data_IF_522853489670
#
_entry.id   IF_522853489670
#
_cell.length_a   1.000
_cell.length_b   1.000
_cell.length_c   1.000
_cell.angle_alpha   90.00
_cell.angle_beta   90.00
_cell.angle_gamma   90.00
#
_symmetry.space_group_name_H-M   'P 1'
#
loop_
_entity.id
_entity.type
_entity.pdbx_description
1 polymer ?
#
# COMPACT_ATOMS: atom_id res chain seq x y z
N UNK A 1 -6.27 -21.07 -6.63
CA UNK A 1 -6.32 -21.19 -8.55
C UNK A 1 -7.69 -20.40 -8.93
N UNK A 2 -9.19 -20.78 -8.14
CA UNK A 2 -10.21 -20.43 -8.85
C UNK A 2 -10.36 -18.65 -8.77
N UNK A 3 -10.00 -17.95 -8.10
CA UNK A 3 -9.69 -16.61 -7.87
C UNK A 3 -9.09 -16.37 -9.07
N UNK A 4 -7.73 -16.98 -9.53
CA UNK A 4 -7.10 -16.32 -10.59
C UNK A 4 -8.08 -17.10 -12.31
N UNK A 5 -8.77 -17.58 -12.28
CA UNK A 5 -9.82 -18.59 -13.29
C UNK A 5 -10.93 -17.51 -13.68
N UNK A 6 -11.57 -16.79 -12.52
CA UNK A 6 -12.46 -15.58 -12.36
C UNK A 6 -11.66 -14.59 -13.21
N UNK A 7 -10.65 -14.04 -12.21
CA UNK A 7 -10.74 -12.98 -13.13
C UNK A 7 -9.85 -12.36 -14.28
N UNK A 8 -9.70 -13.77 -14.74
CA UNK A 8 -8.79 -13.88 -16.12
C UNK A 8 -9.47 -14.65 -17.00
N UNK A 9 -11.69 -14.96 -17.03
CA UNK A 9 -12.39 -15.37 -17.38
C UNK A 9 -11.41 -16.65 -17.94
N UNK A 10 -11.40 -17.44 -17.29
CA UNK A 10 -10.82 -18.95 -17.57
C UNK A 10 -9.39 -19.39 -17.54
N UNK A 11 -8.95 -18.34 -17.55
CA UNK A 11 -7.43 -19.44 -17.93
C UNK A 11 -6.63 -20.19 -16.53
N UNK A 12 -5.61 -20.67 -16.69
CA UNK A 12 -4.90 -21.57 -15.23
C UNK A 12 -3.98 -20.50 -14.70
N UNK A 13 -3.33 -20.47 -13.66
CA UNK A 13 -1.92 -19.81 -13.32
C UNK A 13 -0.74 -20.63 -13.51
N UNK A 14 -1.15 -21.92 -13.70
CA UNK A 14 -0.20 -22.50 -13.87
C UNK A 14 0.11 -22.88 -15.30
N UNK A 15 -0.81 -22.18 -16.65
CA UNK A 15 -0.85 -22.42 -18.18
C UNK A 15 -1.79 -22.99 -18.06
N UNK A 16 -2.05 -23.35 -19.70
CA UNK A 16 -2.51 -24.76 -20.40
C UNK A 16 -1.88 -26.05 -20.83
N UNK A 17 -2.63 -27.07 -20.57
CA UNK A 17 -2.18 -28.40 -21.20
C UNK A 17 -0.96 -28.20 -21.68
N UNK A 18 -0.35 -29.36 -22.20
CA UNK A 18 0.19 -30.48 -21.41
C UNK A 18 1.18 -29.80 -20.11
N UNK A 19 1.84 -28.64 -20.42
CA UNK A 19 2.64 -28.20 -19.21
C UNK A 19 2.45 -27.82 -17.82
N UNK A 20 0.87 -27.41 -17.75
CA UNK A 20 0.17 -27.58 -16.50
C UNK A 20 0.90 -27.99 -15.21
N UNK A 21 0.92 -29.11 -15.20
CA UNK A 21 0.94 -30.28 -14.36
C UNK A 21 2.43 -29.73 -13.57
N UNK A 22 3.41 -29.87 -14.66
CA UNK A 22 5.04 -30.19 -14.55
C UNK A 22 4.74 -28.25 -13.99
N UNK A 23 4.46 -27.16 -14.34
CA UNK A 23 4.48 -25.68 -14.07
C UNK A 23 3.57 -25.90 -12.55
N UNK A 24 2.78 -26.69 -12.09
CA UNK A 24 2.49 -26.95 -10.60
C UNK A 24 3.24 -27.18 -9.95
N UNK A 25 3.82 -28.81 -10.40
CA UNK A 25 5.06 -29.10 -9.26
C UNK A 25 5.97 -28.78 -9.38
N UNK A 26 6.78 -27.90 -9.99
CA UNK A 26 7.45 -26.77 -10.32
C UNK A 26 7.54 -25.54 -9.06
N UNK A 27 6.42 -25.75 -8.90
CA UNK A 27 5.65 -24.07 -8.48
C UNK A 27 6.05 -22.88 -8.99
N UNK A 28 5.43 -23.11 -10.61
CA UNK A 28 6.17 -22.11 -11.26
C UNK A 28 4.86 -21.35 -12.22
N UNK A 29 3.81 -20.36 -11.32
CA UNK A 29 2.64 -19.89 -11.62
C UNK A 29 2.68 -18.79 -13.28
N UNK A 30 2.81 -19.12 -14.21
CA UNK A 30 3.36 -18.81 -15.47
C UNK A 30 2.24 -17.82 -15.37
N UNK A 31 0.98 -18.02 -15.37
CA UNK A 31 -0.25 -17.23 -15.92
C UNK A 31 0.49 -16.23 -15.07
N UNK A 32 0.28 -15.96 -13.74
CA UNK A 32 0.95 -14.88 -13.16
C UNK A 32 1.40 -13.50 -13.82
N UNK A 33 2.21 -13.80 -14.95
CA UNK A 33 3.09 -12.67 -15.57
C UNK A 33 2.24 -12.32 -16.30
N UNK A 34 1.16 -12.21 -17.03
CA UNK A 34 0.07 -11.84 -17.82
C UNK A 34 -0.97 -10.73 -16.88
N UNK A 35 -0.85 -10.88 -16.04
CA UNK A 35 -1.56 -10.09 -14.59
C UNK A 35 -1.26 -8.24 -15.13
N UNK A 36 -1.25 -7.53 -15.45
CA UNK A 36 -1.14 -6.27 -15.40
C UNK A 36 -1.22 -5.34 -14.19
N UNK A 37 -2.58 -5.81 -13.21
CA UNK A 37 -2.68 -5.28 -12.06
C UNK A 37 -2.08 -6.12 -11.00
N UNK A 38 -0.55 -4.88 -10.53
CA UNK A 38 0.10 -5.09 -9.50
C UNK A 38 -0.66 -5.79 -8.12
N UNK A 39 -1.55 -4.81 -7.68
CA UNK A 39 -1.69 -5.18 -6.23
C UNK A 39 -2.94 -6.84 -6.53
N UNK A 40 -3.55 -7.10 -7.34
CA UNK A 40 -4.54 -8.37 -7.78
C UNK A 40 -3.48 -9.02 -7.74
N UNK A 41 -1.87 -9.30 -8.54
CA UNK A 41 -1.08 -9.78 -9.12
C UNK A 41 -0.39 -10.33 -7.51
N UNK A 42 -0.30 -9.46 -6.71
CA UNK A 42 0.46 -9.96 -5.43
C UNK A 42 -0.17 -10.48 -4.49
N UNK A 43 -1.51 -10.44 -4.15
CA UNK A 43 -2.41 -11.21 -3.74
C UNK A 43 -2.36 -12.57 -4.33
N UNK A 44 -2.61 -12.83 -5.37
CA UNK A 44 -2.76 -14.75 -5.95
C UNK A 44 -1.53 -14.75 -6.07
N UNK A 45 -0.52 -14.08 -6.21
CA UNK A 45 1.00 -14.72 -5.77
C UNK A 45 1.46 -15.21 -4.41
N UNK A 46 1.06 -14.61 -3.07
CA UNK A 46 0.76 -15.04 -2.14
C UNK A 46 -0.17 -16.54 -1.98
N UNK A 47 -1.30 -16.12 -2.59
CA UNK A 47 -2.16 -17.24 -2.42
C UNK A 47 -1.39 -18.70 -2.78
N UNK A 48 -0.92 -18.72 -4.18
CA UNK A 48 -0.49 -19.41 -5.00
C UNK A 48 0.95 -19.46 -4.67
N UNK A 49 1.49 -19.55 -3.48
CA UNK A 49 2.95 -19.82 -2.65
C UNK A 49 3.35 -21.51 -3.09
N UNK A 50 4.20 -21.72 -3.46
CA UNK A 50 4.80 -23.21 -3.91
C UNK A 50 3.84 -23.77 -2.34
N UNK A 51 5.18 -23.24 -1.40
CA UNK A 51 5.10 -24.01 -0.09
C UNK A 51 3.57 -24.00 0.79
N UNK A 52 3.13 -24.87 0.89
CA UNK A 52 1.73 -24.62 1.82
C UNK A 52 2.13 -23.50 2.63
N UNK A 53 3.24 -23.40 3.75
CA UNK A 53 3.40 -22.79 4.48
C UNK A 53 3.36 -20.77 4.61
N UNK A 54 3.85 -20.74 3.50
CA UNK A 54 3.78 -19.47 2.81
C UNK A 54 2.93 -18.82 2.40
N UNK A 55 1.57 -19.76 2.26
CA UNK A 55 0.32 -19.40 1.72
C UNK A 55 -0.64 -18.77 3.14
N UNK A 56 -1.28 -17.42 2.46
CA UNK A 56 -1.87 -17.34 3.60
C UNK A 56 -3.41 -17.95 4.22
N UNK A 57 -4.01 -17.65 5.37
CA UNK A 57 -5.65 -18.50 5.74
C UNK A 57 -6.02 -17.63 4.67
N UNK A 58 -7.46 -17.52 5.14
CA UNK A 58 -8.49 -17.30 4.58
C UNK A 58 -9.06 -16.07 4.83
N UNK A 59 -8.62 -15.81 6.28
CA UNK A 59 -8.99 -14.86 7.37
C UNK A 59 -7.47 -13.24 6.35
N UNK A 60 -6.25 -14.11 6.66
CA UNK A 60 -5.35 -13.21 6.02
C UNK A 60 -5.50 -12.72 4.51
N UNK A 61 -6.09 -13.53 3.57
CA UNK A 61 -6.20 -12.96 2.73
C UNK A 61 -7.14 -12.06 2.43
N UNK A 62 -8.38 -12.40 3.43
CA UNK A 62 -9.62 -11.11 3.45
C UNK A 62 -8.71 -9.89 3.90
N UNK A 63 -8.01 -10.11 4.68
CA UNK A 63 -6.75 -8.65 4.59
C UNK A 63 -6.17 -8.31 4.07
N UNK A 64 -6.21 -8.62 2.71
CA UNK A 64 -4.92 -8.08 1.53
C UNK A 64 -5.75 -6.87 1.10
N UNK A 65 -4.74 -6.10 1.14
CA UNK A 65 -5.46 -4.48 0.40
C UNK A 65 -6.44 -4.61 -0.81
N UNK A 66 -6.15 -5.26 -1.55
CA UNK A 66 -7.07 -5.54 -2.77
C UNK A 66 -8.63 -6.07 -2.30
N UNK A 67 -8.77 -6.61 -1.40
CA UNK A 67 -10.21 -6.75 -1.23
C UNK A 67 -10.56 -6.08 0.37
N UNK A 68 -10.06 -5.24 0.55
CA UNK A 68 -10.14 -3.82 1.81
C UNK A 68 -10.14 -2.91 1.35
N UNK A 69 -11.65 -2.29 1.88
CA UNK A 69 -11.99 -0.79 1.29
C UNK A 69 -11.37 0.02 1.28
N UNK A 70 -11.47 1.05 0.51
CA UNK A 70 -9.86 2.42 0.67
C UNK A 70 -10.24 2.86 2.14
N UNK A 71 -11.14 2.82 2.88
CA UNK A 71 -10.91 3.57 3.93
C UNK A 71 -10.27 2.84 5.13
N UNK A 72 -10.28 1.19 4.87
CA UNK A 72 -9.33 0.35 5.65
C UNK A 72 -7.72 0.52 5.29
N UNK A 73 -7.73 0.31 3.63
CA UNK A 73 -6.32 0.75 2.94
C UNK A 73 -5.89 2.46 3.36
N UNK A 74 -6.07 3.14 3.80
CA UNK A 74 -5.90 4.39 3.98
C UNK A 74 -5.78 4.93 5.45
N UNK A 75 -6.50 3.96 6.86
CA UNK A 75 -6.21 3.79 8.02
C UNK A 75 -5.29 3.29 8.12
N UNK A 76 -4.41 2.26 7.34
CA UNK A 76 -3.99 1.70 7.53
C UNK A 76 -1.93 2.07 7.40
N UNK A 77 -2.26 3.13 6.26
CA UNK A 77 -0.99 3.86 6.05
C UNK A 77 -1.26 4.82 6.88
N UNK A 78 -2.29 5.55 7.50
CA UNK A 78 -1.90 6.03 8.94
C UNK A 78 -1.57 5.82 9.93
N UNK A 79 -2.05 4.85 10.31
CA UNK A 79 -1.12 3.87 11.76
C UNK A 79 0.39 3.72 11.18
N UNK A 80 0.63 2.95 9.94
CA UNK A 80 2.51 3.32 9.66
C UNK A 80 2.76 4.46 9.93
N UNK A 81 2.37 5.45 9.05
CA UNK A 81 2.66 6.69 9.80
C UNK A 81 2.65 7.17 11.18
N UNK A 82 2.27 6.74 11.64
CA UNK A 82 2.14 6.41 13.06
C UNK A 82 3.40 5.92 14.24
N UNK A 83 4.11 5.54 13.19
CA UNK A 83 5.18 4.19 14.17
C UNK A 83 6.31 5.02 14.27
N UNK A 84 7.13 4.92 15.40
CA UNK A 84 8.30 6.07 15.74
C UNK A 84 9.46 5.48 14.98
N UNK A 85 9.71 4.48 14.09
CA UNK A 85 10.33 4.42 13.39
C UNK A 85 10.06 5.55 11.87
N UNK A 86 8.87 5.07 11.94
CA UNK A 86 8.69 5.91 10.30
C UNK A 86 8.83 7.50 10.69
N UNK A 87 8.17 8.12 11.80
CA UNK A 87 8.27 9.78 12.29
C UNK A 87 9.58 9.81 12.07
N UNK A 88 10.78 9.22 12.81
CA UNK A 88 11.94 9.67 13.19
C UNK A 88 13.04 8.76 11.38
N UNK A 89 12.31 7.97 10.82
CA UNK A 89 12.80 7.67 9.32
C UNK A 89 14.69 6.65 9.60
N UNK A 90 13.38 5.76 11.07
CA UNK A 90 14.93 4.99 11.32
C UNK A 90 15.71 4.03 10.84
N UNK A 91 16.76 4.03 9.76
CA UNK A 91 17.34 3.63 8.91
C UNK A 91 17.95 2.20 9.70
N UNK A 92 18.16 2.22 10.80
CA UNK A 92 18.24 0.80 11.65
C UNK A 92 17.58 -0.06 11.31
N UNK A 93 15.97 0.27 11.19
CA UNK A 93 14.50 -0.42 11.34
C UNK A 93 14.85 -1.03 9.68
N UNK A 94 14.91 -2.64 9.67
CA UNK A 94 14.47 -3.43 8.68
C UNK A 94 13.29 -2.83 7.91
N UNK A 95 12.26 -2.66 7.87
CA UNK A 95 11.01 -1.77 7.85
C UNK A 95 11.13 -0.36 7.01
N UNK A 96 12.16 0.38 7.57
CA UNK A 96 12.10 1.76 7.28
C UNK A 96 12.88 1.58 5.63
N UNK A 97 14.14 0.25 5.93
CA UNK A 97 14.86 0.00 4.95
C UNK A 97 14.18 -0.48 3.58
N UNK A 98 13.12 -0.97 3.42
CA UNK A 98 12.62 -1.67 2.85
C UNK A 98 11.63 -0.60 2.18
N UNK A 99 10.87 -0.27 2.63
CA UNK A 99 10.17 0.98 2.18
C UNK A 99 10.51 1.77 1.10
N UNK A 100 11.91 2.44 1.79
CA UNK A 100 12.54 3.20 1.53
C UNK A 100 13.85 2.64 -0.04
N UNK A 101 13.65 1.38 -0.23
CA UNK A 101 14.15 0.63 -1.33
C UNK A 101 14.37 1.24 -2.47
N UNK A 102 12.89 1.46 -3.10
CA UNK A 102 12.51 2.12 -4.59
C UNK A 102 12.18 3.54 -4.35
N UNK A 103 13.62 4.00 -4.76
CA UNK A 103 13.65 5.68 -4.60
C UNK A 103 13.20 6.82 -5.35
N UNK A 104 11.98 6.18 -5.59
CA UNK A 104 11.32 7.29 -6.42
C UNK A 104 10.78 8.41 -5.75
N UNK A 105 11.03 9.44 -6.18
CA UNK A 105 10.64 10.50 -5.53
C UNK A 105 8.65 10.58 -5.44
N UNK A 106 8.01 10.30 -4.74
CA UNK A 106 6.66 10.45 -4.50
C UNK A 106 6.50 12.13 -4.27
N UNK A 107 7.15 13.07 -4.27
CA UNK A 107 6.67 14.79 -4.40
C UNK A 107 6.65 14.81 -6.02
N UNK A 108 7.63 14.07 -7.11
CA UNK A 108 6.88 14.70 -7.98
C UNK A 108 5.98 14.41 -8.92
N UNK A 109 5.12 12.88 -8.20
CA UNK A 109 3.84 12.64 -8.64
C UNK A 109 2.41 13.53 -8.08
N UNK A 110 3.04 14.63 -7.33
CA UNK A 110 1.92 15.91 -6.57
C UNK A 110 2.35 17.08 -7.35
N UNK A 111 0.83 17.66 -7.49
CA UNK A 111 1.25 18.95 -7.94
C UNK A 111 1.70 20.16 -6.53
N UNK A 112 2.79 20.61 -6.93
CA UNK A 112 3.07 21.57 -6.29
C UNK A 112 2.64 22.47 -5.39
N UNK A 113 1.60 23.12 -5.98
CA UNK A 113 0.84 23.71 -4.62
C UNK A 113 -0.56 23.20 -3.78
N UNK A 114 -0.95 21.93 -4.27
CA UNK A 114 -1.06 20.88 -3.26
C UNK A 114 -0.36 20.49 -2.15
N UNK A 115 0.91 19.94 -2.55
CA UNK A 115 2.56 19.05 -1.93
C UNK A 115 2.39 20.57 -0.81
N UNK A 116 2.16 21.91 -1.15
CA UNK A 116 2.44 23.14 -0.19
C UNK A 116 1.20 23.16 0.67
N UNK A 117 0.46 23.34 0.06
CA UNK A 117 -1.47 23.25 1.12
C UNK A 117 -1.05 22.17 1.91
N UNK A 118 -1.22 20.92 1.95
CA UNK A 118 -1.32 19.91 2.85
C UNK A 118 0.00 19.69 3.52
N UNK A 119 0.91 20.30 3.29
CA UNK A 119 2.27 20.06 3.99
C UNK A 119 2.59 21.55 5.03
N UNK A 120 1.53 22.60 5.19
CA UNK A 120 1.21 23.48 6.05
C UNK A 120 0.59 23.23 7.08
N UNK A 121 0.63 23.29 8.09
CA UNK A 121 0.24 23.22 9.67
C UNK A 121 -1.10 24.25 9.51
N UNK A 122 -1.95 24.06 9.74
CA UNK A 122 -3.45 24.60 9.37
C UNK A 122 -3.78 25.31 10.94
N UNK A 123 -3.42 25.25 11.95
CA UNK A 123 -3.09 26.02 13.11
C UNK A 123 -2.05 27.01 13.39
N UNK A 124 -1.24 26.50 12.92
CA UNK A 124 0.36 27.77 12.84
C UNK A 124 0.85 28.08 11.57
N UNK A 125 0.14 27.65 10.38
CA UNK A 125 0.78 28.27 9.62
C UNK A 125 1.55 27.54 9.19
N UNK A 126 2.74 26.91 9.68
CA UNK A 126 3.96 26.40 9.26
C UNK A 126 4.10 25.28 8.43
N UNK A 127 4.86 25.62 7.50
CA UNK A 127 4.92 24.51 6.36
C UNK A 127 6.04 23.65 6.85
N UNK A 128 5.66 22.44 6.75
CA UNK A 128 6.96 21.17 7.29
C UNK A 128 7.42 20.96 5.81
N UNK A 129 8.96 20.40 5.92
CA UNK A 129 9.13 19.92 4.58
C UNK A 129 9.78 18.58 4.84
N UNK A 130 8.99 17.57 3.86
CA UNK A 130 9.01 16.07 3.73
C UNK A 130 10.09 16.02 2.96
N UNK A 131 10.73 14.75 3.40
CA UNK A 131 11.82 14.28 1.92
C UNK A 131 11.22 13.64 1.01
N UNK A 132 11.56 13.31 0.01
CA UNK A 132 11.32 12.62 -0.99
C UNK A 132 11.36 10.81 -0.56
N UNK A 133 10.96 10.58 0.12
CA UNK A 133 11.24 9.38 0.93
C UNK A 133 9.63 8.90 1.24
N UNK A 134 9.48 7.58 1.22
CA UNK A 134 8.24 6.63 1.44
C UNK A 134 7.69 7.28 3.23
N UNK A 135 9.11 7.19 4.22
CA UNK A 135 8.46 7.40 4.89
C UNK A 135 7.88 8.96 5.33
N UNK A 136 8.56 9.54 4.91
CA UNK A 136 8.20 11.64 4.89
C UNK A 136 6.82 11.09 4.22
N UNK A 137 5.94 10.66 2.94
CA UNK A 137 4.81 10.25 2.64
C UNK A 137 3.77 9.91 3.49
N UNK A 138 4.09 8.56 4.62
CA UNK A 138 2.88 8.64 5.20
C UNK A 138 3.28 9.06 6.65
N UNK A 139 4.08 10.11 6.64
CA UNK A 139 4.12 11.38 8.19
C UNK A 139 2.93 12.23 7.31
N UNK A 140 3.52 13.12 5.68
CA UNK A 140 2.31 13.19 5.45
C UNK A 140 0.87 12.70 5.58
N UNK A 141 1.03 11.83 4.49
CA UNK A 141 -0.73 11.42 4.75
C UNK A 141 -1.22 11.34 6.30
N UNK A 142 -0.28 10.45 7.18
CA UNK A 142 -1.04 10.80 8.81
C UNK A 142 -1.59 12.15 8.89
N UNK A 143 -0.50 12.73 9.20
CA UNK A 143 -0.91 14.42 9.12
C UNK A 143 -1.84 15.17 8.61
N UNK A 144 -2.13 14.86 7.62
CA UNK A 144 -3.31 15.12 6.38
C UNK A 144 -4.90 14.81 7.35
N UNK A 145 -4.91 13.70 7.17
CA UNK A 145 -6.01 13.08 8.41
C UNK A 145 -5.88 13.36 9.30
N UNK A 146 -5.33 13.84 10.10
CA UNK A 146 -5.20 14.16 11.66
C UNK A 146 -6.03 15.43 11.81
N UNK A 147 -5.62 16.35 10.68
CA UNK A 147 -5.77 17.34 10.94
C UNK A 147 -6.95 18.11 9.92
N UNK A 148 -7.50 17.33 9.23
CA UNK A 148 -8.21 17.70 7.81
C UNK A 148 -9.13 18.44 8.43
N UNK A 149 -10.15 18.43 9.00
CA UNK A 149 -11.02 19.19 9.44
C UNK A 149 -10.52 20.35 10.33
N UNK A 150 -9.53 20.75 10.68
CA UNK A 150 -8.81 22.04 10.97
C UNK A 150 -8.28 22.99 9.79
N UNK A 151 -8.20 22.30 8.72
CA UNK A 151 -7.81 22.81 7.07
C UNK A 151 -8.47 24.13 6.76
N UNK A 152 -7.76 24.65 6.75
CA UNK A 152 -8.94 26.07 5.57
C UNK A 152 -9.27 25.89 4.65
N UNK A 153 -10.31 25.83 4.05
CA UNK A 153 -10.63 25.78 2.72
C UNK A 153 -9.83 26.12 1.43
N UNK A 154 -9.35 24.82 0.68
CA UNK A 154 -8.47 25.26 -0.78
C UNK A 154 -8.36 26.30 -1.49
N UNK A 155 -7.82 27.35 -2.22
CA UNK A 155 -8.15 27.89 -3.52
C UNK A 155 -9.24 27.04 -4.11
N UNK A 156 -10.05 27.91 -5.24
CA UNK A 156 -10.85 27.27 -5.89
C UNK A 156 -9.83 26.37 -6.94
N UNK A 157 -8.90 26.58 -7.13
CA UNK A 157 -8.11 25.70 -8.48
C UNK A 157 -7.30 24.21 -7.73
N UNK A 158 -7.92 23.56 -6.47
CA UNK A 158 -7.14 23.22 -5.73
C UNK A 158 -8.35 22.23 -5.04
N UNK A 159 -9.48 22.97 -5.15
CA UNK A 159 -10.66 22.46 -4.46
C UNK A 159 -11.13 20.90 -4.74
N UNK A 160 -11.71 20.84 -6.05
CA UNK A 160 -11.47 19.43 -6.32
C UNK A 160 -10.28 18.72 -6.52
N UNK A 161 -9.30 18.86 -6.62
CA UNK A 161 -8.00 18.08 -6.33
C UNK A 161 -7.96 17.53 -5.17
N UNK A 162 -8.30 17.53 -4.00
CA UNK A 162 -8.25 17.43 -2.84
C UNK A 162 -9.60 17.44 -1.67
N UNK A 163 -10.23 17.48 -2.62
CA UNK A 163 -11.95 16.93 -1.31
C UNK A 163 -12.06 16.28 -0.73
N UNK A 164 -11.49 15.10 -1.20
CA UNK A 164 -11.60 14.54 -0.35
C UNK A 164 -9.92 13.48 0.06
N UNK A 165 -9.09 13.67 0.59
CA UNK A 165 -8.15 13.47 1.15
C UNK A 165 -7.29 11.78 0.70
N UNK A 166 -8.24 10.89 1.38
CA UNK A 166 -8.48 9.37 1.40
C UNK A 166 -8.63 8.70 -0.35
N UNK A 167 -9.35 9.55 -0.94
CA UNK A 167 -9.63 9.23 -2.59
C UNK A 167 -8.62 9.94 -3.15
N UNK A 168 -8.06 11.26 -2.96
CA UNK A 168 -6.64 11.91 -3.26
C UNK A 168 -5.06 11.14 -3.25
N UNK A 169 -5.36 10.35 -2.35
CA UNK A 169 -3.98 10.15 -1.90
C UNK A 169 -3.80 8.24 -2.69
N UNK A 170 -4.89 7.55 -2.04
CA UNK A 170 -5.04 5.85 -2.91
C UNK A 170 -5.07 6.29 -4.34
N UNK A 171 -5.77 7.64 -5.04
CA UNK A 171 -5.22 7.69 -6.75
C UNK A 171 -4.21 7.83 -7.43
N UNK A 172 -3.69 8.55 -6.02
CA UNK A 172 -2.18 9.42 -6.47
C UNK A 172 -1.10 7.91 -6.23
N UNK A 173 -1.39 7.43 -5.04
CA UNK A 173 -0.49 6.32 -4.65
C UNK A 173 -1.02 4.61 -4.86
N UNK A 174 -1.93 4.38 -6.12
CA UNK A 174 -2.62 3.02 -5.61
C UNK A 174 -1.90 1.81 -5.75
N UNK A 175 -0.16 1.96 -5.25
CA UNK A 175 0.40 0.29 -5.45
C UNK A 175 0.50 0.54 -3.92
N UNK A 176 0.96 2.20 -3.02
CA UNK A 176 1.44 2.14 -1.54
C UNK A 176 0.74 1.13 -0.62
N UNK A 177 -0.68 0.70 -0.45
CA UNK A 177 -0.96 -0.02 0.41
C UNK A 177 -0.61 -1.43 0.28
N UNK A 178 -0.52 -1.96 -0.98
CA UNK A 178 0.21 -3.46 -0.95
C UNK A 178 1.56 -3.68 -1.10
N UNK A 179 2.18 -2.56 -0.96
CA UNK A 179 3.61 -2.06 -0.93
C UNK A 179 3.85 -2.28 0.52
N UNK A 180 3.44 -1.59 1.37
CA UNK A 180 2.87 -1.61 3.01
C UNK A 180 2.53 -2.81 3.65
N UNK A 181 1.55 -3.36 3.08
CA UNK A 181 0.93 -4.79 3.20
C UNK A 181 2.08 -5.90 3.06
N UNK A 182 2.63 -5.82 2.25
CA UNK A 182 3.82 -6.72 2.00
C UNK A 182 5.34 -6.32 2.65
N UNK A 183 5.49 -5.76 2.89
CA UNK A 183 6.40 -5.31 4.05
C UNK A 183 6.07 -5.90 5.48
N UNK A 184 4.79 -5.27 6.05
CA UNK A 184 4.73 -5.90 6.90
C UNK A 184 4.34 -7.02 7.77
N UNK A 185 3.66 -7.89 6.62
CA UNK A 185 3.14 -9.32 7.16
C UNK A 185 4.27 -10.26 7.09
N UNK A 186 5.46 -9.89 6.40
CA UNK A 186 6.77 -10.74 6.38
C UNK A 186 7.55 -10.20 7.80
N UNK A 187 7.30 -9.19 8.68
CA UNK A 187 7.66 -9.18 9.62
C UNK A 187 6.75 -9.82 11.54
N UNK A 188 7.60 -8.90 12.20
CA UNK A 188 6.89 -8.50 13.52
C UNK A 188 5.81 -7.76 13.67
N UNK A 189 6.11 -6.73 12.51
CA UNK A 189 5.29 -5.23 12.69
C UNK A 189 3.73 -5.81 12.87
N UNK A 190 3.27 -6.80 11.98
CA UNK A 190 1.92 -7.21 11.92
C UNK A 190 1.55 -7.61 12.97
N UNK A 191 2.05 -8.14 14.13
CA UNK A 191 1.63 -8.24 15.68
C UNK A 191 1.70 -7.07 16.45
N UNK A 192 2.22 -5.91 16.24
CA UNK A 192 1.79 -4.88 16.78
C UNK A 192 -0.01 -4.34 17.14
N UNK A 193 -0.09 -3.76 18.23
CA UNK A 193 -1.21 -3.48 18.59
C UNK A 193 -2.29 -2.85 17.72
N UNK A 194 -1.65 -1.41 16.95
CA UNK A 194 -2.23 -0.83 16.01
C UNK A 194 -2.38 -1.35 14.22
N UNK A 195 -1.61 -2.52 14.30
CA UNK A 195 -1.28 -2.56 12.92
C UNK A 195 -2.14 -4.19 12.89
N UNK A 196 -2.41 -5.12 13.66
CA UNK A 196 -2.30 -6.23 13.83
C UNK A 196 -4.02 -6.73 13.23
N UNK A 197 -4.93 -5.50 12.85
CA UNK A 197 -6.02 -6.04 12.77
C UNK A 197 -6.19 -5.59 11.21
N UNK A 198 -5.15 -5.44 10.73
CA UNK A 198 -5.02 -5.49 9.10
C UNK A 198 -4.02 -6.70 8.53
N UNK A 199 -3.30 -7.79 9.42
CA UNK A 199 -3.11 -8.92 8.99
C UNK A 199 -3.06 -9.96 9.44
N UNK A 200 -3.67 -10.24 10.88
CA UNK A 200 -4.32 -10.76 11.87
C UNK A 200 -5.46 -11.07 11.91
#
# INVERSE_FOLDING_TARGET
MVAFYIVTKGEHPFGAKPDRLRNLLDGRPVGLKALKDRVLKDLLSWMLSHDPKDRPSAEQALKHPYLQPAEQQFEMLCKMGNQSEIKTGNLKSDVVRLLNSDPKDWRSQMNADVLQYLSTDPLKGKTFHYRPSWTDCLRLIRNVKEHWQDRPRPRPELFYVVDDPEEYFLNLFPNLPVEVHRIIRSCDWKERPDLKEYFI
#
